data_IF_106210936098
#
_entry.id   IF_106210936098
#
_cell.length_a   1.000
_cell.length_b   1.000
_cell.length_c   1.000
_cell.angle_alpha   90.00
_cell.angle_beta   90.00
_cell.angle_gamma   90.00
#
_symmetry.space_group_name_H-M   'P 1'
#
loop_
_entity.id
_entity.type
_entity.pdbx_description
1 polymer ?
#
# COMPACT_ATOMS: atom_id res chain seq x y z
N UNK A 1 -24.96 -17.97 -2.37
CA UNK A 1 -23.74 -17.45 -2.84
C UNK A 1 -23.35 -16.50 -2.55
N UNK A 2 -22.60 -15.67 -1.75
CA UNK A 2 -21.74 -15.27 -0.79
C UNK A 2 -21.18 -14.55 -2.15
N UNK A 3 -21.87 -13.28 -2.20
CA UNK A 3 -21.11 -11.39 -2.51
C UNK A 3 -19.72 -11.83 -1.98
N UNK A 4 -18.32 -12.06 -1.98
CA UNK A 4 -17.19 -11.33 -1.66
C UNK A 4 -17.17 -10.40 -2.71
N UNK A 5 -17.16 -8.70 -2.41
CA UNK A 5 -17.48 -7.74 -2.65
C UNK A 5 -15.52 -8.29 -2.57
N UNK A 6 -14.71 -8.07 -3.94
CA UNK A 6 -13.25 -8.25 -4.31
C UNK A 6 -12.65 -6.98 -3.38
N UNK A 7 -12.71 -7.00 -2.40
CA UNK A 7 -12.40 -5.64 -1.86
C UNK A 7 -10.85 -5.42 -2.10
N UNK A 8 -10.54 -4.15 -2.62
CA UNK A 8 -9.93 -3.82 -3.71
C UNK A 8 -9.21 -2.76 -2.70
N UNK A 9 -7.45 -3.13 -2.37
CA UNK A 9 -6.54 -2.26 -1.98
C UNK A 9 -6.78 -0.66 -2.22
N UNK A 10 -7.35 -0.38 -3.43
CA UNK A 10 -7.55 1.00 -3.82
C UNK A 10 -8.04 2.05 -3.00
N UNK A 11 -9.64 1.34 -2.94
CA UNK A 11 -10.62 2.17 -1.94
C UNK A 11 -10.63 2.45 -0.70
N UNK A 12 -9.40 1.50 -0.44
CA UNK A 12 -9.30 1.17 1.34
C UNK A 12 -7.73 2.66 1.48
N UNK A 13 -7.40 2.49 0.52
CA UNK A 13 -6.27 3.93 0.55
C UNK A 13 -7.00 5.03 0.08
N UNK A 14 -7.61 5.24 -0.94
CA UNK A 14 -8.57 6.34 -0.93
C UNK A 14 -9.01 7.18 0.25
N UNK A 15 -9.49 6.15 1.08
CA UNK A 15 -10.34 6.58 1.98
C UNK A 15 -9.72 7.01 3.19
N UNK A 16 -8.62 6.19 2.95
CA UNK A 16 -7.47 6.12 4.45
C UNK A 16 -6.35 7.91 3.95
N UNK A 17 -6.65 8.06 2.48
CA UNK A 17 -5.69 9.87 2.43
C UNK A 17 -7.40 10.58 2.20
N UNK A 18 -8.55 10.14 2.32
CA UNK A 18 -9.32 11.27 2.70
C UNK A 18 -10.08 11.99 4.05
N UNK A 19 -10.13 10.31 4.56
CA UNK A 19 -10.83 10.49 6.14
C UNK A 19 -9.64 10.69 6.77
N UNK A 20 -8.41 10.01 6.73
CA UNK A 20 -7.28 10.14 7.94
C UNK A 20 -6.29 10.65 7.68
N UNK A 21 -6.33 11.93 6.64
CA UNK A 21 -5.50 12.72 6.14
C UNK A 21 -3.97 13.00 7.14
N UNK A 22 -4.34 13.42 7.88
CA UNK A 22 -3.41 13.84 9.38
C UNK A 22 -3.60 13.03 10.50
N UNK A 23 -4.25 12.25 10.40
CA UNK A 23 -4.28 11.03 11.76
C UNK A 23 -2.96 9.96 11.18
N UNK A 24 -2.07 9.63 12.62
CA UNK A 24 -1.05 8.96 12.46
C UNK A 24 -1.89 7.17 11.58
N UNK A 25 -1.03 6.68 11.12
CA UNK A 25 -1.98 5.24 10.35
C UNK A 25 -0.84 4.02 10.07
N UNK A 26 0.43 4.73 10.62
CA UNK A 26 1.58 3.83 10.39
C UNK A 26 2.55 4.16 11.78
N UNK A 27 2.89 3.66 12.58
CA UNK A 27 4.16 3.79 13.53
C UNK A 27 5.14 2.53 13.71
N UNK A 28 6.49 3.27 13.01
CA UNK A 28 7.49 2.50 13.29
C UNK A 28 8.54 3.07 14.06
N UNK A 29 9.51 2.34 15.23
CA UNK A 29 9.81 2.95 16.18
C UNK A 29 9.28 4.56 16.55
N UNK A 30 9.96 5.70 16.26
CA UNK A 30 9.63 6.70 16.50
C UNK A 30 9.07 7.63 15.49
N UNK A 31 9.11 7.16 14.20
CA UNK A 31 8.41 7.45 12.92
C UNK A 31 7.22 7.69 12.86
N UNK A 32 6.64 8.31 12.99
CA UNK A 32 4.86 8.35 12.59
C UNK A 32 4.63 8.92 10.78
N UNK A 33 4.07 8.03 10.19
CA UNK A 33 2.97 8.17 9.44
C UNK A 33 1.71 8.46 9.26
N UNK A 34 1.17 10.01 8.65
CA UNK A 34 -0.06 10.14 7.86
C UNK A 34 -0.77 9.75 7.37
N UNK A 35 -2.26 9.49 7.39
CA UNK A 35 -3.09 8.81 6.06
C UNK A 35 -1.96 9.30 4.63
N UNK A 36 -2.44 10.82 4.40
CA UNK A 36 -1.39 11.79 3.09
C UNK A 36 -0.30 10.97 2.84
N UNK A 37 0.71 10.91 4.23
CA UNK A 37 2.28 10.30 3.57
C UNK A 37 2.29 9.44 3.37
N UNK A 38 1.23 8.02 3.98
CA UNK A 38 0.96 6.78 4.19
C UNK A 38 0.93 6.47 2.94
N UNK A 39 -0.39 6.87 2.44
CA UNK A 39 -0.80 6.21 1.09
C UNK A 39 -0.35 6.95 -0.03
N UNK A 40 0.67 8.72 0.12
CA UNK A 40 1.56 8.84 -1.26
C UNK A 40 2.40 7.88 -1.47
N UNK A 41 3.31 7.67 -0.28
CA UNK A 41 4.48 7.06 -0.23
C UNK A 41 4.29 5.48 -0.87
N UNK A 42 2.87 4.43 -0.85
CA UNK A 42 2.52 3.50 -1.45
C UNK A 42 2.30 3.74 -2.76
N UNK A 43 1.38 5.21 -3.53
CA UNK A 43 1.56 4.85 -4.55
C UNK A 43 2.51 5.21 -5.56
N UNK A 44 3.73 5.89 -4.90
CA UNK A 44 5.24 6.49 -5.25
C UNK A 44 5.77 4.96 -5.67
N UNK A 45 5.57 3.95 -4.80
CA UNK A 45 6.03 2.58 -4.57
C UNK A 45 5.73 1.88 -5.69
N UNK A 46 4.05 1.98 -5.67
CA UNK A 46 3.26 1.26 -6.72
C UNK A 46 3.59 1.98 -8.11
N UNK A 47 3.86 3.20 -8.60
CA UNK A 47 4.00 3.44 -10.05
C UNK A 47 5.86 2.93 -10.27
N UNK A 48 6.65 3.22 -9.37
CA UNK A 48 7.80 2.56 -9.37
C UNK A 48 8.09 0.91 -9.90
N UNK A 49 6.97 0.38 -9.17
CA UNK A 49 7.24 -1.13 -9.75
C UNK A 49 6.58 -1.16 -10.80
N UNK A 50 5.32 -0.74 -11.28
CA UNK A 50 4.55 -0.71 -13.01
C UNK A 50 5.80 -0.12 -13.57
N UNK A 51 6.45 0.44 -13.58
CA UNK A 51 8.04 1.17 -14.19
C UNK A 51 9.02 0.29 -14.37
N UNK A 52 8.98 -1.15 -13.36
CA UNK A 52 10.03 -1.82 -13.51
C UNK A 52 9.33 -3.27 -14.53
N UNK A 53 8.06 -2.54 -15.14
CA UNK A 53 7.59 -3.77 -15.77
C UNK A 53 6.35 -4.58 -15.30
N UNK A 54 5.73 -4.86 -13.79
CA UNK A 54 5.17 -5.43 -13.40
C UNK A 54 3.59 -5.62 -13.65
N UNK A 55 3.42 -6.60 -14.26
CA UNK A 55 1.89 -6.59 -14.57
C UNK A 55 0.55 -7.37 -13.59
N UNK A 56 -0.65 -6.82 -13.66
CA UNK A 56 -1.47 -7.72 -12.67
C UNK A 56 -1.67 -9.15 -13.39
N UNK A 57 -1.17 -10.07 -11.94
CA UNK A 57 -1.13 -11.14 -12.69
C UNK A 57 0.54 -12.29 -11.78
N UNK A 58 1.33 -11.01 -11.98
CA UNK A 58 2.67 -11.38 -11.73
C UNK A 58 2.58 -12.18 -10.65
N UNK A 59 3.61 -13.29 -10.21
CA UNK A 59 3.85 -13.47 -8.90
C UNK A 59 5.00 -13.49 -8.53
N UNK A 60 5.02 -12.29 -7.20
CA UNK A 60 6.63 -11.41 -6.70
C UNK A 60 6.88 -11.78 -5.47
N UNK A 61 7.96 -12.16 -5.03
CA UNK A 61 8.25 -12.30 -3.88
C UNK A 61 8.68 -11.18 -3.06
N UNK A 62 8.49 -10.89 -2.06
CA UNK A 62 8.84 -9.93 -0.88
C UNK A 62 9.67 -10.08 0.26
N UNK A 63 11.24 -9.34 -0.22
CA UNK A 63 12.11 -9.61 1.10
C UNK A 63 12.18 -8.56 1.70
N UNK A 64 11.90 -8.46 3.04
CA UNK A 64 12.10 -7.07 3.55
C UNK A 64 12.24 -7.01 4.87
N UNK A 65 13.60 -6.89 5.58
CA UNK A 65 13.69 -6.75 7.11
C UNK A 65 12.70 -5.59 8.12
N UNK A 66 12.61 -6.38 9.23
CA UNK A 66 11.32 -6.02 9.65
C UNK A 66 11.35 -4.78 10.33
N UNK A 67 12.08 -3.99 10.16
CA UNK A 67 12.53 -2.61 10.80
C UNK A 67 11.96 -1.30 9.88
N UNK A 68 11.24 -1.40 8.22
CA UNK A 68 11.15 0.17 7.42
C UNK A 68 9.90 -0.29 6.92
N UNK A 69 9.72 -1.42 5.74
CA UNK A 69 9.13 -1.59 4.99
C UNK A 69 8.08 -2.21 4.64
N UNK A 70 7.85 -3.41 5.34
CA UNK A 70 7.17 -4.34 4.94
C UNK A 70 5.06 -4.30 4.58
N UNK A 71 4.86 -3.00 5.54
CA UNK A 71 3.04 -3.12 4.96
C UNK A 71 3.66 -1.79 4.09
N UNK A 72 4.08 -1.06 3.96
CA UNK A 72 4.18 -0.03 2.12
C UNK A 72 4.54 -1.10 1.58
N UNK A 73 4.91 -1.82 1.40
CA UNK A 73 5.55 -3.15 -0.04
C UNK A 73 4.66 -3.93 -0.18
N UNK A 74 4.07 -4.40 0.84
CA UNK A 74 2.71 -5.10 0.19
C UNK A 74 1.78 -4.52 0.09
N UNK A 75 1.25 -3.73 0.42
CA UNK A 75 -0.05 -2.88 0.25
C UNK A 75 0.39 -2.06 -1.29
N UNK A 76 1.87 -1.74 -1.85
CA UNK A 76 1.96 -1.01 -3.20
C UNK A 76 1.80 -2.30 -4.27
N UNK A 77 1.78 -3.40 -3.65
CA UNK A 77 2.07 -4.46 -4.23
C UNK A 77 0.65 -5.11 -4.69
N UNK A 78 0.04 -5.06 -3.68
CA UNK A 78 -1.39 -5.25 -3.29
C UNK A 78 -2.06 -3.78 -4.58
N UNK A 79 -1.78 -2.78 -4.61
CA UNK A 79 -2.37 -1.51 -5.58
C UNK A 79 -1.86 -1.83 -6.95
N UNK A 80 -1.02 -2.68 -7.34
CA UNK A 80 -0.31 -2.99 -8.74
C UNK A 80 -1.13 -3.84 -9.10
N UNK A 81 -1.14 -5.24 -8.78
CA UNK A 81 -2.09 -6.47 -8.85
C UNK A 81 -3.34 -6.53 -9.23
N UNK A 82 -4.13 -5.29 -8.73
CA UNK A 82 -5.20 -5.40 -9.11
C UNK A 82 -5.66 -4.28 -10.61
#
# INVERSE_FOLDING_TARGET
>A
MANYSKAHICPCLSRLSTVRLSSTVMIIGERRKTGMKFVGGDLGLAHGLIQLGLTPGDVVTVTALNRYSKCTTFIALGACIE
#
